data_IF_243798939507
#
_entry.id   IF_243798939507
#
_cell.length_a   1.000
_cell.length_b   1.000
_cell.length_c   1.000
_cell.angle_alpha   90.00
_cell.angle_beta   90.00
_cell.angle_gamma   90.00
#
_symmetry.space_group_name_H-M   'P 1'
#
loop_
_entity.id
_entity.type
_entity.pdbx_description
1 polymer ?
#
# COMPACT_ATOMS: atom_id res chain seq x y z
N UNK A 1 6.65 -13.80 33.42
CA UNK A 1 6.45 -14.61 31.72
C UNK A 1 5.81 -13.14 30.82
N UNK A 2 6.44 -13.24 29.96
CA UNK A 2 6.54 -12.25 28.19
C UNK A 2 5.27 -11.70 28.04
N UNK A 3 5.25 -10.52 27.74
CA UNK A 3 4.77 -10.22 26.68
C UNK A 3 4.69 -9.23 26.49
N UNK A 4 5.96 -9.00 25.65
CA UNK A 4 6.50 -7.38 24.87
C UNK A 4 5.57 -7.12 24.06
N UNK A 5 4.62 -6.41 23.97
CA UNK A 5 3.65 -5.60 23.05
C UNK A 5 4.19 -4.52 22.91
N UNK A 6 5.41 -4.89 21.82
CA UNK A 6 5.06 -3.77 21.19
C UNK A 6 4.03 -2.78 20.18
N UNK A 7 3.21 -2.05 21.10
CA UNK A 7 2.21 -1.89 20.66
C UNK A 7 2.26 0.19 20.32
N UNK A 8 2.93 0.41 18.91
CA UNK A 8 2.81 1.18 18.50
C UNK A 8 1.47 1.42 17.77
N UNK A 9 0.41 2.65 18.66
CA UNK A 9 -0.83 2.89 17.87
C UNK A 9 -0.68 3.11 16.32
N UNK A 10 -1.60 2.13 16.04
CA UNK A 10 -1.82 2.27 14.81
C UNK A 10 -2.86 3.47 14.09
N UNK A 11 -2.48 4.63 14.23
CA UNK A 11 -3.82 5.71 13.58
C UNK A 11 -4.94 5.07 13.33
N UNK A 12 -6.02 6.13 13.52
CA UNK A 12 -7.13 5.66 13.80
C UNK A 12 -8.06 4.87 12.37
N UNK A 13 -7.15 5.80 10.97
CA UNK A 13 -7.38 5.15 9.63
C UNK A 13 -6.71 4.05 9.22
N UNK A 14 -5.66 3.58 9.89
CA UNK A 14 -5.28 2.64 9.56
C UNK A 14 -5.91 1.52 9.72
N UNK A 15 -6.68 1.32 10.84
CA UNK A 15 -6.98 -0.10 11.07
C UNK A 15 -8.49 -0.09 10.49
N UNK A 16 -9.03 1.04 9.81
CA UNK A 16 -10.27 0.76 8.73
C UNK A 16 -9.99 0.08 6.94
N UNK A 17 -8.82 0.33 6.54
CA UNK A 17 -7.79 0.08 5.58
C UNK A 17 -8.14 -1.61 5.92
N UNK A 18 -7.04 -1.83 7.13
CA UNK A 18 -6.48 -3.18 7.61
C UNK A 18 -7.33 -4.12 7.84
N UNK A 19 -8.49 -4.05 8.27
CA UNK A 19 -10.20 -4.44 9.00
C UNK A 19 -10.92 -4.87 7.49
N UNK A 20 -10.54 -4.50 6.82
CA UNK A 20 -10.84 -4.23 5.04
C UNK A 20 -10.17 -4.92 3.93
N UNK A 21 -9.11 -5.52 4.08
CA UNK A 21 -8.02 -6.05 3.42
C UNK A 21 -8.29 -6.73 2.14
N UNK A 22 -9.33 -7.93 2.85
CA UNK A 22 -10.20 -8.69 2.05
C UNK A 22 -11.08 -8.26 1.08
N UNK A 23 -11.26 -7.03 1.07
CA UNK A 23 -12.09 -6.09 -0.09
C UNK A 23 -11.36 -5.46 -1.18
N UNK A 24 -9.98 -5.88 -1.15
CA UNK A 24 -9.29 -5.09 -1.63
C UNK A 24 -8.91 -6.23 -3.24
N UNK A 25 -9.28 -5.13 -4.57
CA UNK A 25 -9.34 -5.42 -5.42
C UNK A 25 -8.70 -4.98 -6.76
N UNK A 26 -8.66 -5.12 -8.03
CA UNK A 26 -7.93 -4.45 -9.29
C UNK A 26 -8.73 -4.98 -10.00
N UNK A 27 -8.72 -3.54 -11.30
CA UNK A 27 -9.45 -4.30 -12.67
C UNK A 27 -7.87 -4.42 -13.43
N UNK A 28 -8.75 -5.66 -14.32
CA UNK A 28 -7.34 -6.09 -15.36
C UNK A 28 -6.48 -4.62 -15.56
N UNK A 29 -6.61 -3.92 -16.44
CA UNK A 29 -5.95 -2.65 -16.83
C UNK A 29 -5.15 -2.45 -15.37
N UNK A 30 -5.39 -2.47 -14.11
CA UNK A 30 -4.79 -1.96 -12.96
C UNK A 30 -3.87 -3.53 -12.29
N UNK A 31 -3.97 -4.57 -12.61
CA UNK A 31 -3.22 -5.42 -12.19
C UNK A 31 -2.00 -5.31 -13.37
N UNK A 32 -2.27 -5.38 -14.80
CA UNK A 32 -1.34 -4.38 -15.74
C UNK A 32 -0.18 -3.72 -15.09
N UNK A 33 -0.74 -2.18 -14.82
CA UNK A 33 -0.38 -1.02 -14.60
C UNK A 33 0.80 -1.31 -13.55
N UNK A 34 -0.05 -1.98 -12.43
CA UNK A 34 0.87 -2.44 -11.29
C UNK A 34 2.26 -3.21 -11.04
N UNK A 35 1.85 -4.58 -11.74
CA UNK A 35 2.84 -5.25 -12.41
C UNK A 35 3.88 -5.00 -12.99
N UNK A 36 3.22 -3.71 -14.15
CA UNK A 36 4.60 -3.08 -14.97
C UNK A 36 5.19 -1.95 -14.51
N UNK A 37 4.52 -1.14 -13.12
CA UNK A 37 4.77 0.10 -12.32
C UNK A 37 6.10 -0.77 -11.50
N UNK A 38 5.59 -2.04 -10.82
CA UNK A 38 6.44 -2.50 -9.47
C UNK A 38 7.82 -3.72 -10.31
N UNK A 39 7.61 -4.06 -11.27
CA UNK A 39 8.18 -5.18 -12.09
C UNK A 39 8.14 -6.45 -12.02
N UNK A 40 7.10 -6.75 -11.57
CA UNK A 40 6.69 -8.15 -10.44
C UNK A 40 5.94 -9.07 -11.94
N UNK A 41 5.64 -10.34 -11.65
CA UNK A 41 4.94 -11.58 -12.40
C UNK A 41 4.38 -11.74 -11.29
N UNK A 42 3.93 -11.43 -10.07
CA UNK A 42 3.12 -12.20 -9.22
C UNK A 42 1.90 -11.60 -9.30
N UNK A 43 0.81 -12.32 -8.18
CA UNK A 43 -0.35 -11.46 -8.05
C UNK A 43 -0.72 -9.76 -7.60
N UNK A 44 -0.91 -9.16 -8.20
CA UNK A 44 -0.68 -8.01 -8.13
C UNK A 44 -1.30 -7.33 -6.64
N UNK A 45 -2.67 -7.84 -6.51
CA UNK A 45 -3.62 -7.68 -5.29
C UNK A 45 -3.02 -8.29 -3.52
N UNK A 46 -2.15 -9.78 -4.24
CA UNK A 46 -1.77 -10.49 -3.47
C UNK A 46 -0.50 -9.67 -3.00
N UNK A 47 0.39 -9.19 -3.89
CA UNK A 47 1.41 -8.43 -3.48
C UNK A 47 1.66 -7.07 -2.93
N UNK A 48 0.01 -6.23 -3.06
CA UNK A 48 -0.08 -5.37 -2.46
C UNK A 48 -0.59 -5.79 -1.36
N UNK A 49 -1.45 -6.55 -0.70
CA UNK A 49 -1.10 -6.80 0.87
C UNK A 49 -0.71 -7.58 2.05
N UNK A 50 0.54 -8.13 0.82
CA UNK A 50 1.97 -8.63 1.93
C UNK A 50 2.92 -6.70 2.25
N UNK A 51 2.58 -5.97 1.19
CA UNK A 51 3.38 -4.68 1.26
C UNK A 51 2.23 -3.55 2.76
N UNK A 52 1.01 -3.82 2.59
CA UNK A 52 0.01 -2.61 3.24
C UNK A 52 0.42 -4.13 4.51
N UNK A 53 0.33 -4.60 5.11
CA UNK A 53 0.46 -5.78 6.66
C UNK A 53 2.01 -5.48 7.31
N UNK A 54 3.34 -4.76 6.41
CA UNK A 54 4.52 -4.41 7.27
C UNK A 54 4.56 -3.56 7.80
N UNK A 55 5.13 -3.79 8.91
CA UNK A 55 4.94 -2.62 9.99
C UNK A 55 5.48 -1.63 10.03
N UNK A 56 6.29 -1.31 8.90
CA UNK A 56 6.73 0.28 8.26
C UNK A 56 5.70 0.63 7.39
N UNK A 57 4.74 -0.26 7.24
CA UNK A 57 3.79 0.58 6.21
C UNK A 57 3.10 1.94 6.99
N UNK A 58 2.96 3.16 6.24
CA UNK A 58 2.57 4.19 6.60
C UNK A 58 1.29 3.98 5.51
N UNK A 59 0.41 4.25 6.46
CA UNK A 59 -1.22 4.41 5.63
C UNK A 59 -1.53 5.98 6.02
N UNK A 60 -2.69 6.23 4.85
CA UNK A 60 -3.09 7.76 5.55
C UNK A 60 -4.34 8.00 4.30
N UNK A 61 -5.08 8.49 4.80
CA UNK A 61 -6.41 8.96 3.78
C UNK A 61 -5.73 10.63 2.83
N UNK A 62 -6.04 10.00 1.98
CA UNK A 62 -6.46 11.88 1.07
C UNK A 62 -7.99 11.45 0.39
N UNK A 63 -8.68 12.62 0.69
CA UNK A 63 -9.73 13.08 -0.09
C UNK A 63 -10.19 11.32 -0.54
N UNK A 64 -10.84 10.83 -1.53
CA UNK A 64 -11.24 9.76 -1.86
C UNK A 64 -10.47 8.14 -1.97
N UNK A 65 -8.89 8.60 -1.67
CA UNK A 65 -7.88 7.10 -1.57
C UNK A 65 -7.03 7.35 -0.38
N UNK A 66 -6.76 6.67 -0.04
CA UNK A 66 -6.05 5.72 0.51
C UNK A 66 -4.47 5.73 -0.13
N UNK A 67 -3.29 6.04 0.58
CA UNK A 67 -2.29 5.72 0.03
C UNK A 67 -1.14 5.05 1.34
N UNK A 68 -0.87 3.91 0.94
CA UNK A 68 0.39 3.53 1.20
C UNK A 68 1.56 2.86 1.20
N UNK A 69 2.36 4.08 1.33
CA UNK A 69 4.40 4.04 1.74
C UNK A 69 4.77 2.39 2.71
N UNK A 70 5.50 1.63 1.80
CA UNK A 70 6.60 1.09 2.26
C UNK A 70 7.14 0.44 1.37
N UNK A 71 9.03 0.56 1.59
CA UNK A 71 9.78 -0.14 0.96
C UNK A 71 9.90 1.00 -0.13
N UNK A 72 10.21 2.13 0.23
CA UNK A 72 10.34 3.03 -1.32
C UNK A 72 9.02 2.32 -2.63
N UNK A 73 8.10 2.07 -2.30
CA UNK A 73 6.62 1.46 -2.92
C UNK A 73 5.53 2.66 -2.49
N UNK A 74 4.57 3.52 -3.28
CA UNK A 74 3.65 3.55 -3.19
C UNK A 74 2.42 3.08 -3.61
N UNK A 75 1.49 2.66 -2.54
CA UNK A 75 -0.35 2.33 -2.89
C UNK A 75 -1.12 3.00 -2.62
N UNK A 76 -1.74 2.99 -3.92
CA UNK A 76 -2.98 4.21 -4.01
C UNK A 76 -4.13 3.20 -4.36
N UNK A 77 -5.21 3.30 -3.27
CA UNK A 77 -6.54 2.50 -3.45
C UNK A 77 -7.53 3.57 -3.02
N UNK A 78 -8.67 3.16 -3.51
CA UNK A 78 -10.15 4.31 -3.36
C UNK A 78 -10.82 3.61 -2.61
N UNK A 79 -10.85 4.37 -1.20
CA UNK A 79 -11.24 4.21 0.11
C UNK A 79 -12.89 3.56 -0.13
N UNK A 80 -13.73 3.68 -0.82
CA UNK A 80 -15.16 3.57 -1.16
C UNK A 80 -14.76 1.93 -1.00
N UNK A 81 -14.36 1.90 -2.70
CA UNK A 81 -14.57 0.76 -3.52
C UNK A 81 -12.97 -0.66 -2.89
N UNK A 82 -12.43 -0.24 -2.42
CA UNK A 82 -10.92 -0.88 -2.05
C UNK A 82 -10.37 -1.72 -3.38
N UNK A 83 -11.12 -0.12 -4.66
CA UNK A 83 -9.89 -0.80 -5.46
C UNK A 83 -8.42 0.10 -5.91
N UNK A 84 -7.52 -1.11 -5.67
CA UNK A 84 -6.13 -0.65 -6.02
C UNK A 84 -5.92 0.12 -7.36
N UNK A 85 -5.77 1.42 -7.29
CA UNK A 85 -5.72 2.17 -8.29
C UNK A 85 -4.26 2.19 -8.82
N UNK A 86 -3.31 1.94 -8.33
CA UNK A 86 -2.25 1.98 -8.65
C UNK A 86 -1.26 1.79 -7.49
N UNK A 87 0.29 0.76 -7.65
CA UNK A 87 1.13 0.94 -7.18
C UNK A 87 2.54 0.84 -7.83
N UNK A 88 3.81 1.92 -6.96
CA UNK A 88 5.16 2.35 -7.99
C UNK A 88 6.40 2.17 -7.19
N UNK A 89 6.87 1.88 -7.71
CA UNK A 89 8.64 2.32 -6.42
C UNK A 89 8.58 3.91 -6.47
N UNK A 90 8.23 4.57 -5.54
CA UNK A 90 8.91 6.29 -5.65
C UNK A 90 10.14 6.25 -6.05
N UNK A 91 10.59 7.08 -7.07
CA UNK A 91 11.72 7.49 -7.67
C UNK A 91 12.89 8.12 -6.24
N UNK A 92 13.47 7.37 -6.37
CA UNK A 92 14.74 8.15 -5.43
C UNK A 92 14.91 9.52 -5.76
N UNK A 93 14.52 10.76 -4.86
CA UNK A 93 15.02 12.14 -6.12
C UNK A 93 16.68 12.04 -6.22
N UNK A 94 16.78 12.30 -7.29
CA UNK A 94 18.24 12.76 -8.17
C UNK A 94 18.17 13.84 -7.32
N UNK A 95 19.32 13.36 -6.88
CA UNK A 95 19.98 14.42 -6.09
C UNK A 95 20.77 15.86 -7.02
N UNK A 96 19.86 16.42 -7.83
CA UNK A 96 20.93 16.89 -9.13
C UNK A 96 21.71 18.00 -8.62
N UNK A 97 22.80 17.42 -8.66
CA UNK A 97 23.83 18.31 -7.88
C UNK A 97 24.61 18.91 -9.79
N UNK A 98 24.10 19.82 -10.48
CA UNK A 98 24.95 20.41 -11.35
C UNK A 98 25.35 21.41 -10.31
#
# INVERSE_FOLDING_TARGET
>A
MSDSMDGTPLAQDNRTLISNLDRLHTTVMGTERIKRNLNIETDAVAYCKALILKRNCVIYQQGKNWYCGVDGVRITIHARSYTIITAHTERAASNGSQ
#
